data_IF_154977755254
#
_entry.id   IF_154977755254
#
_cell.length_a   1.000
_cell.length_b   1.000
_cell.length_c   1.000
_cell.angle_alpha   90.00
_cell.angle_beta   90.00
_cell.angle_gamma   90.00
#
_symmetry.space_group_name_H-M   'P 1'
#
loop_
_entity.id
_entity.type
_entity.pdbx_description
1 polymer ?
#
# COMPACT_ATOMS: atom_id res chain seq x y z
N UNK A 1 -15.08 -15.67 -19.70
CA UNK A 1 -15.28 -16.20 -18.40
C UNK A 1 -14.19 -16.50 -17.62
N UNK A 2 -12.77 -16.93 -18.43
CA UNK A 2 -12.28 -17.53 -17.42
C UNK A 2 -11.18 -16.98 -16.94
N UNK A 3 -10.84 -15.57 -17.65
CA UNK A 3 -10.17 -14.35 -16.98
C UNK A 3 -10.62 -13.97 -15.82
N UNK A 4 -11.86 -13.98 -15.54
CA UNK A 4 -13.10 -14.02 -14.32
C UNK A 4 -12.11 -14.62 -12.76
N UNK A 5 -11.94 -16.18 -13.44
CA UNK A 5 -11.91 -16.63 -12.31
C UNK A 5 -10.37 -16.36 -11.77
N UNK A 6 -9.80 -16.31 -12.85
CA UNK A 6 -8.20 -16.56 -12.17
C UNK A 6 -7.91 -15.41 -11.17
N UNK A 7 -8.50 -14.19 -11.54
CA UNK A 7 -8.48 -12.92 -10.88
C UNK A 7 -9.13 -13.21 -9.62
N UNK A 8 -10.17 -13.72 -9.11
CA UNK A 8 -10.70 -13.76 -8.03
C UNK A 8 -9.71 -15.12 -7.10
N UNK A 9 -8.95 -16.22 -7.78
CA UNK A 9 -8.21 -17.02 -7.24
C UNK A 9 -6.95 -16.15 -6.28
N UNK A 10 -6.47 -15.19 -7.29
CA UNK A 10 -5.65 -15.28 -6.88
C UNK A 10 -5.94 -14.01 -5.80
N UNK A 11 -7.00 -13.22 -5.87
CA UNK A 11 -7.43 -12.14 -4.93
C UNK A 11 -7.51 -12.64 -3.43
N UNK A 12 -8.57 -13.43 -3.46
CA UNK A 12 -8.74 -14.82 -2.63
C UNK A 12 -7.42 -15.33 -1.32
N UNK A 13 -6.57 -15.78 -2.55
CA UNK A 13 -5.41 -16.04 -2.19
C UNK A 13 -3.88 -15.36 -1.92
N UNK A 14 -4.54 -14.07 -2.32
CA UNK A 14 -3.15 -13.26 -1.85
C UNK A 14 -2.40 -13.41 -3.22
N UNK A 15 -2.41 -14.14 -3.67
CA UNK A 15 -1.13 -14.49 -4.56
C UNK A 15 -0.38 -13.44 -5.35
N UNK A 16 0.89 -13.70 -5.54
CA UNK A 16 2.15 -12.77 -5.79
C UNK A 16 1.84 -12.60 -7.40
N UNK A 17 1.27 -13.26 -8.08
CA UNK A 17 1.00 -13.53 -9.51
C UNK A 17 -0.24 -12.41 -10.11
N UNK A 18 -0.59 -11.64 -9.86
CA UNK A 18 -1.64 -11.01 -10.61
C UNK A 18 -0.89 -10.04 -11.01
N UNK A 19 -1.15 -9.83 -12.39
CA UNK A 19 -0.63 -8.47 -13.56
C UNK A 19 -1.27 -7.64 -12.75
N UNK A 20 -0.56 -6.40 -12.41
CA UNK A 20 -1.06 -5.08 -12.42
C UNK A 20 -0.69 -4.08 -13.49
N UNK A 21 -0.58 -4.70 -14.75
CA UNK A 21 -0.75 -4.04 -16.01
C UNK A 21 -1.62 -3.68 -16.51
N UNK A 22 -2.23 -5.20 -16.13
CA UNK A 22 -4.16 -5.25 -16.46
C UNK A 22 -4.71 -4.34 -15.64
N UNK A 23 -5.59 -3.77 -15.94
CA UNK A 23 -6.54 -2.11 -15.18
C UNK A 23 -7.36 -3.39 -14.49
N UNK A 24 -8.27 -4.39 -14.93
CA UNK A 24 -9.19 -4.83 -14.24
C UNK A 24 -8.49 -5.27 -12.77
N UNK A 25 -7.18 -5.77 -12.74
CA UNK A 25 -6.43 -6.30 -11.54
C UNK A 25 -6.39 -4.89 -10.78
N UNK A 26 -5.73 -3.71 -11.50
CA UNK A 26 -6.04 -2.92 -10.49
C UNK A 26 -6.61 -2.26 -10.01
N UNK A 27 -8.22 -2.05 -10.95
CA UNK A 27 -9.17 -1.77 -10.03
C UNK A 27 -9.94 -2.90 -9.25
N UNK A 28 -9.94 -4.02 -9.23
CA UNK A 28 -10.10 -4.61 -8.14
C UNK A 28 -9.32 -5.05 -6.66
N UNK A 29 -8.01 -4.75 -7.30
CA UNK A 29 -7.25 -4.34 -5.65
C UNK A 29 -7.44 -2.96 -5.07
N UNK A 30 -7.90 -1.67 -5.80
CA UNK A 30 -7.96 -0.42 -5.41
C UNK A 30 -9.44 -0.85 -4.48
N UNK A 31 -10.23 -1.53 -5.10
CA UNK A 31 -11.20 -1.68 -4.58
C UNK A 31 -11.69 -2.14 -3.07
N UNK A 32 -10.57 -3.38 -3.47
CA UNK A 32 -10.45 -4.18 -2.29
C UNK A 32 -9.64 -3.73 -0.98
N UNK A 33 -8.46 -2.90 -1.12
CA UNK A 33 -7.32 -2.46 -0.12
C UNK A 33 -7.67 -1.05 -0.22
N UNK A 34 -7.73 -0.59 -1.05
CA UNK A 34 -7.30 1.10 -0.85
C UNK A 34 -8.02 1.57 0.74
N UNK A 35 -8.85 1.53 1.24
CA UNK A 35 -9.77 2.10 2.28
C UNK A 35 -9.13 1.54 3.28
N UNK A 36 -9.21 0.41 4.17
CA UNK A 36 -8.28 -0.44 3.56
C UNK A 36 -6.61 0.02 4.69
N UNK A 37 -5.52 0.34 3.73
CA UNK A 37 -4.75 0.13 3.41
C UNK A 37 -4.53 1.90 3.93
N UNK A 38 -5.20 2.72 3.06
CA UNK A 38 -5.26 4.43 3.44
C UNK A 38 -5.53 4.35 5.02
N UNK A 39 -6.48 3.79 6.05
CA UNK A 39 -7.02 4.49 7.36
C UNK A 39 -5.81 3.65 8.38
N UNK A 40 -5.02 2.33 7.74
CA UNK A 40 -4.13 2.05 8.70
C UNK A 40 -2.85 2.95 8.36
N UNK A 41 -2.72 3.09 7.53
CA UNK A 41 -1.05 4.66 7.73
C UNK A 41 -1.50 5.74 8.32
N UNK A 42 -3.04 6.38 7.90
CA UNK A 42 -3.18 7.57 8.51
C UNK A 42 -3.36 7.16 10.50
N UNK A 43 -4.09 6.27 10.81
CA UNK A 43 -4.22 5.39 12.57
C UNK A 43 -2.58 5.74 12.68
N UNK A 44 -1.99 4.44 12.40
CA UNK A 44 -0.37 4.55 13.23
C UNK A 44 0.44 5.77 12.81
N UNK A 45 0.25 6.22 11.34
CA UNK A 45 1.75 7.03 10.88
C UNK A 45 1.24 8.55 12.20
N UNK A 46 -0.47 8.72 12.57
CA UNK A 46 -0.83 9.97 13.22
C UNK A 46 -0.08 9.48 14.70
N UNK A 47 -0.43 8.23 15.16
CA UNK A 47 0.43 8.10 16.65
C UNK A 47 1.99 8.19 16.38
N UNK A 48 2.41 7.43 15.54
CA UNK A 48 3.96 7.50 15.24
C UNK A 48 4.60 9.16 15.06
N UNK A 49 3.98 9.87 14.26
CA UNK A 49 4.20 11.61 14.58
C UNK A 49 3.90 12.34 15.77
N UNK A 50 3.92 11.59 17.31
CA UNK A 50 3.78 12.56 18.26
C UNK A 50 5.15 12.76 18.71
N UNK A 51 5.27 13.75 19.79
CA UNK A 51 6.26 14.05 20.36
C UNK A 51 7.96 14.41 19.74
N UNK A 52 9.13 13.72 19.73
CA UNK A 52 10.27 13.80 19.15
C UNK A 52 10.06 13.60 17.60
N UNK A 53 9.04 12.93 17.36
CA UNK A 53 9.46 12.27 15.75
C UNK A 53 8.73 13.74 15.04
N UNK A 54 7.51 14.44 15.69
CA UNK A 54 6.89 15.71 15.41
C UNK A 54 7.60 16.72 15.27
N UNK A 55 8.76 17.05 16.15
CA UNK A 55 9.76 17.74 16.44
C UNK A 55 11.04 18.12 15.14
N UNK A 56 11.34 16.75 15.10
CA UNK A 56 12.26 16.17 13.95
C UNK A 56 11.57 16.66 12.88
N UNK A 57 10.89 16.17 12.04
CA UNK A 57 10.26 16.59 10.96
C UNK A 57 10.03 17.82 10.64
N UNK A 58 9.19 18.49 11.94
CA UNK A 58 8.74 20.17 11.83
C UNK A 58 9.99 21.11 11.90
N UNK A 59 11.36 20.31 11.90
CA UNK A 59 12.87 21.24 12.23
C UNK A 59 13.10 21.22 10.39
N UNK A 60 12.58 20.15 9.30
CA UNK A 60 12.83 20.03 8.23
C UNK A 60 12.04 20.92 6.99
N UNK A 61 12.66 21.92 6.02
CA UNK A 61 11.74 22.91 5.52
C UNK A 61 11.01 22.26 4.37
N UNK A 62 11.57 20.64 3.65
CA UNK A 62 11.38 20.19 2.50
C UNK A 62 11.18 19.06 2.87
N UNK A 63 10.39 18.16 3.15
CA UNK A 63 9.87 16.75 3.39
C UNK A 63 9.77 16.05 2.30
N UNK A 64 10.41 15.00 2.36
CA UNK A 64 9.97 14.16 1.14
C UNK A 64 9.95 12.08 1.53
N UNK A 65 9.12 12.07 0.65
CA UNK A 65 8.52 10.96 1.13
C UNK A 65 8.83 9.72 0.37
N UNK A 66 9.11 8.33 0.78
CA UNK A 66 9.09 7.47 -0.48
C UNK A 66 8.23 6.09 0.31
N UNK A 67 7.62 5.82 -0.54
CA UNK A 67 6.55 4.41 -0.23
C UNK A 67 7.70 3.18 -1.11
N UNK A 68 7.99 2.30 -0.25
CA UNK A 68 8.72 1.08 -0.67
C UNK A 68 7.38 -0.14 -1.21
N UNK A 69 6.99 -0.52 -2.00
CA UNK A 69 6.26 -1.34 -2.72
C UNK A 69 4.96 -0.94 -2.30
N UNK A 70 4.99 0.28 -2.50
CA UNK A 70 3.32 1.25 -2.49
C UNK A 70 2.27 1.26 -3.53
N UNK A 71 2.74 0.51 -4.31
CA UNK A 71 1.31 0.17 -5.55
C UNK A 71 1.09 1.21 -6.41
N UNK A 72 -0.57 1.66 -5.84
CA UNK A 72 -1.07 3.05 -6.41
C UNK A 72 -0.89 4.11 -6.00
N UNK A 73 0.21 4.39 -4.67
CA UNK A 73 0.20 5.31 -4.01
C UNK A 73 -0.79 5.63 -2.60
N UNK A 74 -1.71 4.37 -2.22
CA UNK A 74 -2.61 5.18 -1.29
C UNK A 74 -2.10 5.44 0.17
N UNK A 75 -0.80 4.98 -0.19
CA UNK A 75 -0.23 4.82 1.59
C UNK A 75 -0.14 6.50 1.64
N UNK A 76 0.80 7.39 0.53
CA UNK A 76 0.62 8.64 0.54
C UNK A 76 -0.60 9.34 1.06
N UNK A 77 -2.19 8.81 0.68
CA UNK A 77 -3.06 9.83 1.08
C UNK A 77 -3.41 9.53 2.71
N UNK A 78 -2.47 8.30 3.54
CA UNK A 78 -2.53 8.02 4.74
C UNK A 78 -1.57 8.93 5.58
N UNK A 79 -0.59 9.18 5.13
CA UNK A 79 0.42 9.84 5.34
C UNK A 79 0.18 11.75 5.47
N UNK A 80 -0.71 12.17 4.38
CA UNK A 80 -1.31 13.43 4.20
C UNK A 80 -2.25 13.47 5.15
N UNK A 81 -3.19 12.62 5.15
CA UNK A 81 -4.22 12.69 6.53
C UNK A 81 -3.77 12.83 7.83
N UNK A 82 -2.42 12.69 8.66
CA UNK A 82 -2.01 12.43 9.42
C UNK A 82 -0.91 13.32 9.76
N UNK A 83 -0.33 13.60 8.92
CA UNK A 83 0.00 15.43 8.74
C UNK A 83 -0.60 16.42 8.46
N UNK A 84 -2.09 16.43 7.94
CA UNK A 84 -2.49 17.86 7.87
C UNK A 84 -3.62 17.83 8.72
N UNK A 85 -3.78 16.94 9.94
CA UNK A 85 -3.65 17.45 10.95
C UNK A 85 -2.92 18.36 12.01
N UNK A 86 -1.72 18.37 11.75
CA UNK A 86 -0.90 19.54 12.48
C UNK A 86 -0.81 20.97 10.97
N UNK A 87 -0.76 21.82 11.37
CA UNK A 87 -1.23 23.06 10.62
C UNK A 87 0.59 23.69 10.47
N UNK A 88 1.77 22.95 11.12
CA UNK A 88 3.35 22.87 10.85
C UNK A 88 3.35 22.26 9.59
N UNK A 89 2.90 21.15 9.59
CA UNK A 89 3.15 20.57 8.18
C UNK A 89 2.70 20.90 6.50
N UNK A 90 1.54 22.08 6.81
CA UNK A 90 1.05 22.37 5.54
C UNK A 90 2.27 23.31 4.49
N UNK A 91 2.42 23.08 3.56
CA UNK A 91 3.20 22.96 2.08
C UNK A 91 4.75 22.83 2.54
N UNK A 92 4.90 21.93 3.67
CA UNK A 92 6.19 21.03 3.58
C UNK A 92 6.27 20.02 2.97
N UNK A 93 5.59 19.29 2.61
CA UNK A 93 6.05 18.48 1.49
C UNK A 93 6.03 19.14 0.48
N UNK A 94 7.43 18.31 -0.21
CA UNK A 94 7.81 18.81 -1.64
C UNK A 94 8.24 17.72 -2.43
N UNK A 95 8.27 16.77 -1.65
CA UNK A 95 8.12 15.47 -2.73
C UNK A 95 7.81 14.11 -2.41
N UNK A 96 6.81 13.27 -3.45
CA UNK A 96 6.55 12.15 -2.79
C UNK A 96 7.34 10.92 -3.89
N UNK A 97 7.08 9.85 -3.25
CA UNK A 97 7.91 9.01 -4.91
C UNK A 97 7.18 7.59 -4.07
N UNK A 98 6.76 6.98 -5.25
CA UNK A 98 6.50 5.12 -4.88
C UNK A 98 7.29 4.29 -5.84
N UNK A 99 8.02 3.25 -4.87
CA UNK A 99 8.99 2.94 -5.99
C UNK A 99 8.18 1.61 -5.79
N UNK A 100 8.09 0.66 -6.84
CA UNK A 100 6.97 -0.46 -7.23
C UNK A 100 7.82 -1.29 -8.42
N UNK A 101 7.38 -2.59 -8.82
CA UNK A 101 7.94 -3.42 -9.73
C UNK A 101 6.87 -3.60 -10.49
N UNK A 102 5.71 -3.01 -10.29
CA UNK A 102 5.02 -2.78 -11.26
C UNK A 102 4.51 -1.07 -11.81
N UNK A 103 5.14 -0.86 -13.06
CA UNK A 103 4.77 0.80 -13.50
C UNK A 103 3.38 0.40 -14.14
N UNK A 104 2.80 -0.75 -13.95
CA UNK A 104 0.71 -0.28 -14.45
C UNK A 104 0.09 0.93 -13.62
N UNK A 105 0.24 0.77 -12.21
CA UNK A 105 -0.13 1.72 -11.76
C UNK A 105 -0.10 3.24 -11.41
N UNK A 106 1.10 3.47 -12.81
CA UNK A 106 1.26 4.86 -13.12
C UNK A 106 0.03 5.97 -13.28
N UNK A 107 -1.11 5.18 -13.70
CA UNK A 107 -2.37 5.80 -14.04
C UNK A 107 -3.05 6.05 -12.75
N UNK A 108 -3.31 5.03 -11.90
CA UNK A 108 -3.99 5.22 -10.45
C UNK A 108 -3.32 6.22 -9.60
N UNK A 109 -2.00 6.23 -9.64
CA UNK A 109 -1.15 7.01 -8.97
C UNK A 109 -1.21 8.82 -9.03
N UNK A 110 -0.97 8.88 -10.46
CA UNK A 110 -1.36 10.26 -10.93
C UNK A 110 -2.89 10.79 -10.80
N UNK A 111 -4.09 9.84 -10.52
CA UNK A 111 -5.14 10.04 -10.47
C UNK A 111 -5.15 10.44 -8.95
N UNK A 112 -4.45 10.01 -8.11
CA UNK A 112 -4.49 10.35 -6.82
C UNK A 112 -4.51 11.03 -6.31
N UNK A 113 -2.41 12.05 -7.00
CA UNK A 113 -2.00 12.75 -7.01
C UNK A 113 -2.85 14.14 -7.44
N UNK A 114 -3.16 14.07 -8.20
CA UNK A 114 -4.54 14.87 -9.16
C UNK A 114 -5.68 15.26 -8.28
N UNK A 115 -6.15 13.88 -7.44
CA UNK A 115 -7.25 14.84 -6.71
C UNK A 115 -6.68 14.61 -5.57
N UNK A 116 -5.37 14.88 -4.64
CA UNK A 116 -4.52 15.85 -3.63
C UNK A 116 -4.67 17.07 -3.97
N UNK A 117 -4.05 17.34 -5.06
CA UNK A 117 -3.42 18.81 -5.48
C UNK A 117 -5.09 19.75 -5.96
N UNK A 118 -6.09 18.63 -5.99
CA UNK A 118 -7.23 19.16 -6.73
C UNK A 118 -8.54 19.49 -5.51
N UNK A 119 -7.98 18.89 -4.18
CA UNK A 119 -9.54 19.01 -2.71
C UNK A 119 -9.60 18.43 -2.60
N UNK A 120 -10.03 17.32 -3.14
CA UNK A 120 -10.94 16.53 -3.55
C UNK A 120 -10.99 15.18 -2.62
N UNK A 121 -9.68 15.07 -1.95
CA UNK A 121 -9.28 14.05 -1.01
C UNK A 121 -9.63 14.25 0.36
N UNK A 122 -10.99 14.15 0.99
CA UNK A 122 -11.70 14.47 2.36
C UNK A 122 -10.80 14.35 3.43
N UNK A 123 -10.47 15.18 4.32
CA UNK A 123 -9.02 15.51 5.77
C UNK A 123 -7.82 15.79 5.07
N UNK A 124 -8.08 16.27 3.57
CA UNK A 124 -6.81 17.16 3.07
C UNK A 124 -6.75 18.50 2.94
N UNK A 125 -6.81 19.37 3.51
CA UNK A 125 -7.03 20.52 2.56
C UNK A 125 -6.64 20.62 1.73
N UNK A 126 -6.84 21.53 0.16
CA UNK A 126 -6.68 21.92 -0.63
C UNK A 126 -5.29 22.86 -0.66
N UNK A 127 -5.04 23.35 0.37
CA UNK A 127 -3.90 24.15 0.44
C UNK A 127 -2.88 23.64 1.12
N UNK A 128 -3.07 21.94 1.62
CA UNK A 128 -1.83 21.13 2.12
C UNK A 128 -0.39 21.08 1.46
N UNK A 129 -0.61 21.21 0.01
CA UNK A 129 0.28 21.56 -0.80
C UNK A 129 0.85 22.35 -1.27
N UNK A 130 2.01 23.06 -1.77
CA UNK A 130 2.33 23.53 -2.38
C UNK A 130 2.81 23.43 -3.84
N UNK A 131 1.52 23.78 -4.99
CA UNK A 131 1.49 22.88 -6.24
C UNK A 131 2.96 23.24 -7.10
N UNK A 132 3.84 24.31 -6.71
CA UNK A 132 4.42 25.13 -7.42
C UNK A 132 5.89 24.68 -7.38
N UNK A 133 5.76 23.55 -5.57
CA UNK A 133 7.23 23.07 -5.07
C UNK A 133 6.95 21.90 -5.29
N UNK A 134 5.96 21.33 -4.95
CA UNK A 134 5.41 20.25 -4.99
C UNK A 134 5.79 18.98 -6.50
N UNK A 135 6.52 17.66 -6.29
CA UNK A 135 7.13 16.64 -7.06
C UNK A 135 6.20 15.58 -6.86
N UNK A 136 5.89 14.70 -7.38
CA UNK A 136 5.26 13.39 -7.27
C UNK A 136 5.74 12.33 -8.33
N UNK A 137 6.32 11.64 -8.24
CA UNK A 137 7.10 10.20 -8.69
C UNK A 137 6.30 8.75 -8.57
N UNK A 138 6.61 7.94 -9.42
CA UNK A 138 6.46 6.41 -9.28
C UNK A 138 7.46 5.92 -10.54
N UNK A 139 8.06 5.27 -9.92
CA UNK A 139 9.37 4.35 -10.59
C UNK A 139 8.92 3.22 -10.61
N UNK A 140 9.47 2.53 -11.91
CA UNK A 140 9.23 0.90 -11.82
C UNK A 140 10.52 0.64 -11.25
N UNK A 141 10.67 -0.50 -10.46
CA UNK A 141 11.77 -1.36 -9.94
C UNK A 141 11.74 -2.25 -9.08
N UNK A 142 12.95 -3.49 -9.41
CA UNK A 142 12.85 -4.11 -8.30
C UNK A 142 13.89 -4.00 -7.26
N UNK A 143 13.21 -3.74 -6.07
CA UNK A 143 14.01 -3.57 -5.23
C UNK A 143 14.62 -5.05 -4.25
N UNK A 144 14.83 -6.08 -5.04
CA UNK A 144 15.28 -6.88 -4.88
C UNK A 144 16.55 -7.14 -5.60
N UNK A 145 16.77 -6.54 -6.60
CA UNK A 145 17.74 -6.55 -7.34
C UNK A 145 18.75 -5.55 -7.31
N UNK A 146 19.97 -5.13 -7.99
CA UNK A 146 20.88 -4.27 -7.98
C UNK A 146 20.08 -2.96 -8.19
N UNK A 147 20.01 -2.07 -7.00
CA UNK A 147 19.29 -0.53 -7.08
C UNK A 147 20.23 0.34 -8.13
N UNK A 148 18.91 0.90 -9.31
CA UNK A 148 20.14 2.39 -9.91
C UNK A 148 20.47 3.38 -9.20
N UNK A 149 21.31 4.17 -9.29
CA UNK A 149 21.70 5.05 -8.86
C UNK A 149 20.43 6.07 -8.70
N UNK A 150 19.68 6.75 -9.53
CA UNK A 150 18.33 7.77 -8.81
C UNK A 150 17.93 6.94 -7.86
N UNK A 151 17.91 5.63 -7.83
CA UNK A 151 16.99 4.84 -6.94
C UNK A 151 17.34 4.89 -5.64
N UNK A 152 18.68 4.98 -5.20
CA UNK A 152 19.46 5.31 -4.33
C UNK A 152 19.25 6.52 -3.62
N UNK A 153 19.46 7.42 -4.40
CA UNK A 153 19.24 9.10 -4.27
C UNK A 153 17.95 9.14 -3.78
N UNK A 154 16.65 8.26 -4.70
CA UNK A 154 15.72 9.02 -3.75
C UNK A 154 15.32 8.44 -2.34
N UNK A 155 15.83 6.69 -2.31
CA UNK A 155 15.95 6.35 -1.08
C UNK A 155 16.65 6.76 0.54
N UNK A 156 17.93 7.63 0.07
CA UNK A 156 18.61 8.06 0.55
C UNK A 156 18.51 10.13 1.20
N UNK A 157 17.52 10.28 -0.21
CA UNK A 157 16.92 11.65 0.56
C UNK A 157 15.71 11.65 0.89
N UNK A 158 15.02 10.31 1.17
CA UNK A 158 13.88 10.26 1.41
C UNK A 158 13.99 11.09 3.68
N UNK A 159 13.38 11.48 3.97
CA UNK A 159 12.55 12.01 5.65
C UNK A 159 11.37 11.04 5.69
N UNK A 160 10.68 10.45 5.13
CA UNK A 160 9.81 9.29 5.59
C UNK A 160 9.78 8.33 4.97
N UNK A 161 9.97 7.36 5.20
CA UNK A 161 9.38 6.02 4.10
C UNK A 161 8.80 4.93 4.93
N UNK A 162 7.78 4.74 4.44
CA UNK A 162 6.47 3.68 4.59
C UNK A 162 6.71 2.26 3.68
N UNK A 163 6.27 1.48 4.13
CA UNK A 163 6.75 -0.12 3.86
C UNK A 163 4.80 -0.29 4.23
N UNK A 164 4.17 -0.59 3.68
CA UNK A 164 2.84 -1.49 3.71
C UNK A 164 2.81 -2.84 2.82
N UNK A 165 2.81 -3.81 4.03
CA UNK A 165 2.27 -5.18 3.13
C UNK A 165 3.61 -5.88 2.43
N UNK A 166 5.06 -4.63 2.09
CA UNK A 166 6.31 -4.96 1.29
C UNK A 166 6.96 -6.50 1.65
N UNK A 167 7.02 -5.93 2.75
CA UNK A 167 8.04 -7.54 3.63
C UNK A 167 7.61 -8.55 3.68
N UNK A 168 6.62 -9.14 4.03
CA UNK A 168 5.72 -9.86 3.72
C UNK A 168 5.65 -10.92 2.06
N UNK A 169 5.46 -9.96 1.36
CA UNK A 169 5.64 -10.08 -0.58
C UNK A 169 7.00 -10.22 -0.81
N UNK A 170 7.77 -9.91 -0.33
CA UNK A 170 9.68 -10.40 -0.24
C UNK A 170 10.07 -11.21 0.55
N UNK A 171 10.15 -11.63 1.83
CA UNK A 171 10.37 -12.11 2.09
C UNK A 171 9.42 -13.39 2.15
N UNK A 172 10.47 -14.75 1.87
CA UNK A 172 10.29 -16.18 1.23
C UNK A 172 11.45 -16.32 -0.19
N UNK A 173 11.49 -14.92 -0.32
CA UNK A 173 12.53 -15.18 -2.14
C UNK A 173 13.68 -15.21 -1.65
N UNK A 174 14.83 -15.10 -2.35
CA UNK A 174 16.01 -15.64 -2.30
C UNK A 174 16.07 -14.02 -2.54
N UNK A 175 17.46 -13.89 -0.94
CA UNK A 175 18.44 -12.44 -1.18
C UNK A 175 17.01 -11.76 -0.76
N UNK A 176 16.15 -11.80 -0.40
CA UNK A 176 15.15 -10.76 0.27
C UNK A 176 15.95 -10.04 1.41
N UNK A 177 16.06 -11.09 2.80
CA UNK A 177 16.90 -9.98 3.89
C UNK A 177 17.90 -9.01 3.18
N UNK A 178 18.89 -9.71 2.40
CA UNK A 178 20.19 -9.27 2.30
C UNK A 178 19.87 -7.60 1.40
N UNK A 179 18.52 -7.75 0.47
CA UNK A 179 18.20 -6.62 -0.40
C UNK A 179 17.29 -5.23 1.05
N UNK A 180 16.56 -5.81 1.53
CA UNK A 180 15.98 -5.27 2.56
C UNK A 180 17.16 -4.52 4.13
N UNK A 181 18.61 -4.97 3.81
CA UNK A 181 19.30 -4.60 4.34
C UNK A 181 20.11 -3.52 3.98
N UNK A 182 20.18 -4.04 2.60
CA UNK A 182 20.55 -2.67 1.62
C UNK A 182 20.06 -1.64 1.68
N UNK A 183 18.61 -1.74 1.38
CA UNK A 183 17.88 -0.63 1.41
C UNK A 183 17.99 -0.25 2.30
N UNK A 184 18.03 -0.49 3.43
CA UNK A 184 17.99 0.26 4.89
C UNK A 184 19.55 0.70 5.18
N UNK A 185 20.35 0.40 4.84
CA UNK A 185 21.95 0.95 4.85
C UNK A 185 21.65 2.27 4.14
N UNK A 186 20.76 2.65 2.76
CA UNK A 186 20.86 3.78 2.31
C UNK A 186 20.10 4.67 2.88
N UNK A 187 18.79 4.54 4.51
CA UNK A 187 18.65 5.27 5.01
C UNK A 187 19.13 6.61 5.11
N UNK A 188 19.14 7.95 5.65
CA UNK A 188 19.79 8.45 6.09
C UNK A 188 19.31 9.33 7.91
N UNK A 189 20.11 9.43 8.24
CA UNK A 189 20.27 10.02 9.69
C UNK A 189 18.67 10.75 9.71
N UNK A 190 18.18 10.58 10.78
CA UNK A 190 16.65 11.55 11.38
C UNK A 190 15.57 10.75 10.48
N UNK A 191 15.98 9.65 9.08
CA UNK A 191 14.92 9.17 8.73
C UNK A 191 14.05 8.53 9.39
N UNK A 192 12.51 8.67 9.38
CA UNK A 192 11.35 8.56 9.84
C UNK A 192 10.64 6.85 8.94
N UNK A 193 10.78 5.89 9.74
CA UNK A 193 10.36 4.59 8.41
C UNK A 193 8.51 4.07 9.42
N UNK A 194 7.73 3.69 8.79
CA UNK A 194 6.38 3.07 9.22
C UNK A 194 6.30 2.18 8.32
N UNK A 195 6.32 1.00 9.12
CA UNK A 195 6.04 -1.07 8.49
C UNK A 195 4.67 -0.83 9.19
N UNK A 196 4.20 -1.49 8.40
CA UNK A 196 2.59 -1.82 8.45
C UNK A 196 2.62 -3.19 7.45
N UNK A 197 2.71 -4.70 8.21
CA UNK A 197 2.65 -6.02 7.43
C UNK A 197 1.76 -7.00 8.11
N UNK A 198 1.17 -7.96 7.15
CA UNK A 198 0.84 -8.63 7.78
C UNK A 198 1.16 -9.17 9.10
N UNK A 199 0.49 -9.70 10.39
CA UNK A 199 0.86 -10.33 11.78
C UNK A 199 1.35 -11.72 11.29
N UNK A 200 1.08 -12.20 10.08
CA UNK A 200 1.56 -13.96 10.12
C UNK A 200 2.97 -14.39 9.63
N UNK A 201 3.74 -15.13 9.82
CA UNK A 201 5.15 -15.64 9.30
C UNK A 201 6.46 -14.98 9.79
N UNK A 202 6.51 -14.74 11.41
CA UNK A 202 7.39 -14.04 12.02
C UNK A 202 7.88 -13.35 11.21
N UNK A 203 7.33 -12.58 11.06
CA UNK A 203 7.83 -11.05 9.59
C UNK A 203 7.72 -9.56 10.35
N UNK A 204 7.14 -9.63 11.62
CA UNK A 204 7.89 -8.77 12.24
C UNK A 204 9.07 -8.79 13.21
N UNK A 205 9.42 -10.24 13.83
CA UNK A 205 10.91 -10.18 14.06
C UNK A 205 11.87 -10.36 12.89
N UNK A 206 11.40 -10.76 11.40
CA UNK A 206 12.60 -10.53 10.79
C UNK A 206 13.44 -9.31 10.40
N UNK A 207 11.54 -8.29 10.64
CA UNK A 207 12.27 -6.83 10.89
C UNK A 207 12.90 -6.46 11.47
N UNK A 208 12.48 -6.54 13.15
CA UNK A 208 13.42 -6.26 14.02
C UNK A 208 14.82 -6.92 14.09
N UNK A 209 15.03 -8.09 13.24
CA UNK A 209 16.56 -8.46 13.41
C UNK A 209 17.17 -7.83 12.15
N UNK A 210 16.60 -7.35 11.12
CA UNK A 210 17.32 -6.41 10.11
C UNK A 210 16.95 -5.16 10.61
N UNK A 211 16.54 -4.57 11.06
CA UNK A 211 16.52 -3.00 11.39
C UNK A 211 17.67 -3.18 12.44
N UNK A 212 17.94 -3.87 13.56
CA UNK A 212 18.77 -4.14 14.28
C UNK A 212 20.35 -4.03 13.82
N UNK A 213 20.38 -4.74 13.00
CA UNK A 213 21.62 -4.73 12.00
C UNK A 213 22.38 -3.34 11.47
N UNK A 214 21.22 -2.87 10.93
CA UNK A 214 21.12 -1.61 10.08
C UNK A 214 20.92 -0.43 10.67
N UNK A 215 21.03 -0.39 12.13
CA UNK A 215 20.99 1.09 13.28
C UNK A 215 19.48 1.66 13.48
N UNK A 216 18.69 1.05 13.29
CA UNK A 216 17.04 1.32 13.24
C UNK A 216 16.74 1.49 14.61
N UNK A 217 15.95 2.24 15.17
CA UNK A 217 15.60 2.22 16.77
C UNK A 217 14.18 2.09 16.48
N UNK A 218 13.30 1.50 17.65
CA UNK A 218 12.34 1.40 17.64
C UNK A 218 11.37 2.63 18.26
N UNK A 219 10.75 3.39 17.78
CA UNK A 219 10.15 4.30 18.53
C UNK A 219 8.30 4.37 18.57
N UNK A 220 7.94 3.54 17.96
CA UNK A 220 6.34 2.61 17.91
C UNK A 220 6.74 1.37 18.07
N UNK A 221 5.69 0.39 18.76
CA UNK A 221 5.45 -0.79 18.79
C UNK A 221 6.61 -1.55 19.44
N UNK A 222 6.77 -2.94 18.62
CA UNK A 222 5.74 -3.87 17.77
C UNK A 222 4.40 -3.84 18.07
N UNK A 223 3.19 -3.20 17.44
CA UNK A 223 2.06 -3.34 17.76
C UNK A 223 1.64 -4.66 17.01
N UNK A 224 0.56 -5.35 17.37
CA UNK A 224 -0.15 -6.44 16.75
C UNK A 224 -2.07 -6.14 17.28
N UNK A 225 -2.47 -5.75 16.11
CA UNK A 225 -3.58 -5.20 16.50
C UNK A 225 -4.34 -5.79 14.87
N UNK A 226 -5.48 -6.06 15.16
CA UNK A 226 -6.80 -6.05 14.16
C UNK A 226 -7.39 -4.80 13.94
N UNK A 227 -7.18 -4.20 12.64
CA UNK A 227 -7.68 -2.84 12.10
C UNK A 227 -9.18 -3.15 11.37
N UNK A 228 -9.99 -2.24 11.39
CA UNK A 228 -11.34 -2.61 11.01
C UNK A 228 -11.76 -1.08 10.62
N UNK A 229 -12.39 -0.76 9.15
CA UNK A 229 -12.61 -0.17 8.64
C UNK A 229 -14.26 0.01 8.63
N UNK A 230 -14.50 1.31 9.69
CA UNK A 230 -15.83 1.59 10.10
C UNK A 230 -16.80 2.27 8.80
N UNK A 231 -16.18 2.29 7.67
CA UNK A 231 -17.17 2.89 7.00
C UNK A 231 -17.61 1.39 6.00
N UNK A 232 -19.09 1.98 6.19
CA UNK A 232 -20.06 1.21 5.64
C UNK A 232 -20.03 1.35 4.11
N UNK A 233 -18.93 1.53 3.44
CA UNK A 233 -19.58 0.73 2.13
C UNK A 233 -20.80 0.21 1.67
N UNK A 234 -21.27 -0.13 0.61
CA UNK A 234 -22.47 -1.03 0.33
C UNK A 234 -21.65 -2.16 0.38
N UNK A 235 -22.27 -3.05 0.94
CA UNK A 235 -21.34 -4.22 1.30
C UNK A 235 -22.05 -5.18 -0.05
N UNK A 236 -21.64 -4.44 -1.40
CA UNK A 236 -21.63 -5.05 -2.61
C UNK A 236 -20.23 -5.64 -3.44
N UNK A 237 -20.30 -6.98 -4.13
CA UNK A 237 -19.95 -7.38 -4.71
C UNK A 237 -19.27 -6.50 -6.27
N UNK A 238 -18.23 -5.80 -6.02
CA UNK A 238 -18.03 -4.97 -7.10
C UNK A 238 -16.23 -5.81 -7.82
N UNK A 239 -15.92 -5.77 -9.10
CA UNK A 239 -15.15 -6.35 -9.51
C UNK A 239 -15.08 -7.92 -9.08
N UNK A 240 -15.62 -8.65 -8.66
CA UNK A 240 -16.23 -9.79 -7.95
C UNK A 240 -15.43 -10.29 -6.81
N UNK A 241 -14.94 -8.90 -6.16
CA UNK A 241 -14.10 -9.45 -4.85
C UNK A 241 -15.11 -8.11 -3.80
N UNK A 242 -15.17 -8.08 -2.28
CA UNK A 242 -15.56 -7.36 -1.40
C UNK A 242 -14.75 -6.34 -1.13
N UNK A 243 -15.06 -5.39 -0.53
CA UNK A 243 -14.12 -4.33 0.12
C UNK A 243 -13.63 -4.82 1.32
N UNK A 244 -12.51 -4.73 1.61
CA UNK A 244 -11.83 -5.55 2.79
C UNK A 244 -11.77 -4.79 4.60
N UNK A 245 -12.93 -5.13 5.29
CA UNK A 245 -13.22 -4.55 6.12
C UNK A 245 -11.90 -4.84 7.11
N UNK A 246 -11.65 -5.86 7.57
CA UNK A 246 -10.96 -5.96 8.62
C UNK A 246 -9.34 -6.35 7.97
N UNK A 247 -8.54 -6.57 8.97
CA UNK A 247 -6.87 -6.85 8.91
C UNK A 247 -6.24 -6.92 9.83
N UNK A 248 -5.61 -8.46 10.05
CA UNK A 248 -4.48 -8.31 11.13
C UNK A 248 -3.21 -7.95 11.07
N UNK A 249 -2.55 -6.92 11.43
CA UNK A 249 -1.75 -6.52 11.07
C UNK A 249 -0.37 -6.35 12.57
N UNK A 250 0.88 -6.20 11.45
CA UNK A 250 1.81 -6.11 12.83
C UNK A 250 2.61 -4.49 12.11
N UNK A 251 2.75 -3.72 13.34
CA UNK A 251 3.11 -2.24 13.06
C UNK A 251 4.32 -1.52 13.41
N UNK A 252 5.28 -1.31 12.84
CA UNK A 252 6.80 -0.94 13.76
C UNK A 252 7.01 0.57 13.12
N UNK A 253 7.19 1.42 14.12
CA UNK A 253 7.39 3.03 13.83
C UNK A 253 9.16 2.88 14.26
N UNK A 254 10.15 3.40 12.95
CA UNK A 254 11.61 3.31 13.09
C UNK A 254 12.39 4.66 12.81
N UNK A 255 13.50 5.17 13.66
CA UNK A 255 13.87 6.46 13.81
C UNK A 255 15.04 5.85 13.23
N UNK A 256 16.02 6.23 12.34
CA UNK A 256 17.26 6.21 11.84
C UNK A 256 18.25 7.36 12.94
N UNK A 257 19.08 6.26 13.81
CA UNK A 257 19.57 7.34 14.82
C UNK A 257 21.02 7.40 14.51
N UNK A 258 21.75 8.04 15.06
CA UNK A 258 23.09 8.16 14.63
C UNK A 258 23.77 7.30 16.45
N UNK A 259 23.25 6.30 16.38
CA UNK A 259 24.08 5.17 17.52
C UNK A 259 24.84 4.99 17.15
N UNK A 260 26.29 4.59 17.79
CA UNK A 260 28.17 4.53 17.04
C UNK A 260 27.45 3.06 16.85
N UNK A 261 26.79 2.35 15.69
CA UNK A 261 27.38 1.28 16.21
C UNK A 261 28.62 0.14 16.32
N UNK A 262 28.62 0.27 17.51
CA UNK A 262 29.53 -1.09 18.07
C UNK A 262 29.59 -1.92 17.47
N UNK A 263 30.28 -2.29 15.91
CA UNK A 263 30.52 -3.23 15.04
C UNK A 263 30.76 -4.58 15.88
N UNK A 264 29.51 -5.00 16.44
CA UNK A 264 29.59 -6.93 16.75
C UNK A 264 29.59 -7.19 15.64
N UNK A 265 30.90 -8.00 15.63
CA UNK A 265 31.10 -8.73 14.44
C UNK A 265 29.72 -9.38 14.06
N UNK A 266 29.24 -9.16 12.80
CA UNK A 266 28.09 -10.28 12.14
C UNK A 266 28.46 -11.50 12.10
N UNK A 267 28.22 -12.41 12.73
CA UNK A 267 28.33 -13.62 12.76
C UNK A 267 27.21 -14.15 11.84
N UNK A 268 27.68 -14.65 10.52
CA UNK A 268 26.69 -15.16 9.59
C UNK A 268 24.88 -15.82 10.32
N UNK A 269 24.04 -14.67 9.70
CA UNK A 269 22.99 -15.28 10.05
C UNK A 269 22.84 -16.63 9.75
N UNK A 270 22.39 -17.83 10.89
CA UNK A 270 22.02 -18.83 10.45
C UNK A 270 21.29 -19.01 9.15
N UNK A 271 21.07 -20.28 7.95
CA UNK A 271 20.37 -20.04 6.96
C UNK A 271 19.20 -20.62 7.43
N UNK A 272 19.24 -21.21 7.95
CA UNK A 272 18.38 -21.92 9.18
C UNK A 272 16.93 -21.44 9.73
N UNK A 273 17.02 -19.92 9.78
CA UNK A 273 15.74 -19.42 10.36
C UNK A 273 14.79 -18.86 9.52
N UNK A 274 14.72 -19.35 8.11
CA UNK A 274 13.69 -19.38 6.83
C UNK A 274 13.58 -20.73 6.55
N UNK A 275 13.55 -21.64 7.13
CA UNK A 275 12.80 -22.37 6.94
C UNK A 275 11.13 -22.48 7.22
N UNK A 276 10.45 -21.31 6.38
CA UNK A 276 8.90 -20.89 6.10
C UNK A 276 8.42 -22.44 5.19
N UNK A 277 7.49 -23.13 6.23
CA UNK A 277 6.14 -23.96 5.50
C UNK A 277 5.82 -23.26 4.28
N UNK A 278 6.56 -24.05 3.36
CA UNK A 278 6.00 -23.63 1.79
C UNK A 278 4.36 -24.02 1.31
N UNK A 279 4.41 -24.81 2.55
CA UNK A 279 2.59 -24.81 2.82
C UNK A 279 1.46 -24.17 3.39
N UNK A 280 2.16 -22.77 3.91
CA UNK A 280 1.10 -22.21 3.95
C UNK A 280 0.44 -21.24 2.90
N UNK A 281 -0.34 -21.96 2.22
CA UNK A 281 -1.15 -20.99 1.12
C UNK A 281 -1.58 -19.95 1.88
N UNK A 282 -1.39 -18.75 1.55
CA UNK A 282 -1.64 -17.21 2.02
C UNK A 282 -3.23 -17.40 1.79
N UNK A 283 -3.62 -17.75 2.88
CA UNK A 283 -5.13 -17.62 3.03
C UNK A 283 -5.51 -16.34 4.27
N UNK A 284 -5.61 -14.98 3.29
CA UNK A 284 -5.80 -13.52 4.48
C UNK A 284 -7.08 -13.60 4.85
N UNK A 285 -8.36 -14.99 4.21
CA UNK A 285 -9.46 -15.16 4.64
C UNK A 285 -10.07 -16.27 5.49
N UNK A 286 -10.49 -15.87 6.64
CA UNK A 286 -10.72 -16.16 7.85
C UNK A 286 -12.42 -15.97 7.51
N UNK A 287 -13.12 -15.57 5.97
CA UNK A 287 -14.19 -15.54 6.03
C UNK A 287 -15.26 -16.52 5.89
N UNK A 288 -14.72 -17.64 7.14
CA UNK A 288 -16.00 -18.82 7.06
C UNK A 288 -16.39 -18.60 8.81
N UNK A 289 -16.01 -17.89 9.65
CA UNK A 289 -16.55 -17.72 10.97
C UNK A 289 -17.16 -16.30 11.13
N UNK A 290 -18.77 -16.44 10.45
CA UNK A 290 -19.87 -15.16 10.81
C UNK A 290 -20.15 -15.90 12.45
N UNK A 291 -19.44 -15.79 13.16
CA UNK A 291 -19.94 -15.72 14.31
C UNK A 291 -19.16 -14.90 15.40
N UNK A 292 -19.16 -13.10 15.06
CA UNK A 292 -18.69 -12.40 16.16
C UNK A 292 -19.67 -12.40 16.82
N UNK A 293 -19.22 -12.47 18.12
CA UNK A 293 -20.75 -11.58 18.89
C UNK A 293 -20.82 -10.20 18.43
N UNK A 294 -22.05 -9.94 18.84
CA UNK A 294 -22.82 -8.24 18.91
C UNK A 294 -22.47 -7.65 20.00
N UNK A 295 -20.87 -7.04 20.26
CA UNK A 295 -21.31 -6.23 21.06
C UNK A 295 -22.23 -5.60 21.58
N UNK A 296 -23.02 -5.98 22.22
CA UNK A 296 -24.28 -5.49 23.40
C UNK A 296 -23.55 -4.18 23.59
N UNK A 297 -24.48 -3.20 23.76
CA UNK A 297 -24.24 -1.25 24.30
C UNK A 297 -24.07 -1.71 25.64
N UNK A 298 -22.62 -1.13 26.00
CA UNK A 298 -22.19 -0.97 27.64
C UNK A 298 -23.28 -0.05 27.96
N UNK A 299 -24.36 -0.49 28.56
CA UNK A 299 -24.89 0.67 29.89
C UNK A 299 -23.69 1.43 30.83
N UNK A 300 -24.18 2.87 30.57
CA UNK A 300 -23.35 3.64 31.72
C UNK A 300 -23.29 2.84 33.16
N UNK A 301 -22.69 2.57 33.94
CA UNK A 301 -21.91 2.30 34.95
C UNK A 301 -22.35 3.70 36.15
N UNK A 302 -22.79 4.30 36.69
CA UNK A 302 -23.11 4.96 37.36
C UNK A 302 -22.63 4.84 39.01
N UNK A 303 -21.44 5.81 39.21
CA UNK A 303 -20.22 5.58 40.38
C UNK A 303 -21.56 5.94 41.70
N UNK A 304 -21.76 4.77 42.36
CA UNK A 304 -21.98 5.31 44.16
C UNK A 304 -21.23 4.57 44.85
N UNK A 305 -20.67 5.40 45.66
CA UNK A 305 -19.49 5.03 46.90
C UNK A 305 -20.34 4.24 48.00
N UNK A 306 -19.55 3.23 48.10
CA UNK A 306 -20.22 2.68 49.52
C UNK A 306 -18.99 1.68 50.15
N UNK A 307 -18.19 2.02 51.34
CA UNK A 307 -17.59 0.63 51.93
C UNK A 307 -18.42 -0.57 52.48
N UNK A 308 -18.15 -1.70 52.26
CA UNK A 308 -18.04 -2.61 54.01
C UNK A 308 -18.03 -3.98 53.11
N UNK A 309 -17.20 -4.56 53.80
CA UNK A 309 -16.84 -5.91 54.83
C UNK A 309 -16.80 -7.26 53.85
N UNK A 310 -15.43 -8.03 54.14
CA UNK A 310 -15.26 -9.17 53.93
C UNK A 310 -16.00 -10.21 54.67
N UNK A 311 -16.30 -11.40 54.11
CA UNK A 311 -15.20 -12.97 54.59
C UNK A 311 -14.86 -13.88 53.74
N UNK A 312 -13.68 -14.15 53.84
CA UNK A 312 -13.28 -15.84 53.99
C UNK A 312 -13.96 -16.66 52.99
N UNK A 313 -13.12 -17.71 52.60
CA UNK A 313 -12.59 -19.34 52.43
C UNK A 313 -14.07 -19.88 51.62
N UNK A 314 -13.37 -20.82 50.61
CA UNK A 314 -13.16 -22.17 50.63
C UNK A 314 -12.67 -22.54 49.18
N UNK A 315 -11.65 -23.80 49.62
CA UNK A 315 -11.28 -25.07 48.71
C UNK A 315 -11.73 -24.99 47.04
N UNK A 316 -11.10 -25.30 46.21
CA UNK A 316 -9.95 -26.35 46.34
C UNK A 316 -10.66 -27.20 45.14
N UNK A 317 -9.31 -27.59 44.18
CA UNK A 317 -9.11 -29.00 43.31
C UNK A 317 -8.57 -29.16 42.02
N UNK A 318 -7.42 -29.44 42.66
CA UNK A 318 -6.34 -30.32 41.36
C UNK A 318 -6.47 -30.38 39.77
N UNK A 319 -5.66 -30.38 38.89
CA UNK A 319 -5.61 -30.61 37.99
C UNK A 319 -5.05 -32.00 38.10
N UNK A 320 -5.49 -32.75 36.60
CA UNK A 320 -4.59 -34.07 36.31
C UNK A 320 -5.15 -35.16 35.24
N UNK A 321 -4.62 -35.05 33.81
CA UNK A 321 -4.38 -35.89 33.00
C UNK A 321 -3.89 -35.24 31.84
N UNK A 322 -2.76 -35.47 31.49
CA UNK A 322 -2.24 -36.52 30.80
C UNK A 322 -2.84 -36.83 29.59
N UNK A 323 -2.76 -36.58 27.87
CA UNK A 323 -2.42 -37.92 26.87
C UNK A 323 -0.97 -37.11 26.27
N UNK A 324 -0.33 -38.36 25.74
CA UNK A 324 0.71 -38.39 25.33
C UNK A 324 0.34 -37.96 23.68
N UNK A 325 1.33 -37.84 22.45
CA UNK A 325 0.64 -37.59 21.18
C UNK A 325 1.51 -39.46 20.57
N UNK A 326 0.51 -39.88 20.00
CA UNK A 326 0.92 -41.29 19.19
C UNK A 326 1.57 -40.41 17.76
N UNK A 327 2.38 -41.79 17.33
CA UNK A 327 3.37 -41.27 16.27
C UNK A 327 2.21 -41.42 14.83
N UNK A 328 2.86 -40.95 13.79
CA UNK A 328 2.89 -41.35 12.08
C UNK A 328 4.24 -40.56 11.50
N UNK A 329 3.82 -41.50 10.69
CA UNK A 329 5.72 -42.28 10.12
C UNK A 329 6.03 -41.22 8.75
N UNK A 330 7.09 -41.15 8.46
CA UNK A 330 8.20 -40.61 7.86
C UNK A 330 7.89 -41.34 6.09
N UNK A 331 7.78 -40.89 5.36
CA UNK A 331 7.68 -41.32 3.97
C UNK A 331 8.95 -40.63 2.91
N UNK A 332 9.57 -41.31 2.11
CA UNK A 332 10.44 -41.41 1.77
C UNK A 332 11.08 -41.26 0.39
N UNK A 333 11.87 -39.76 0.01
CA UNK A 333 11.73 -39.34 -0.91
C UNK A 333 11.75 -40.12 -2.17
N UNK A 334 11.07 -40.07 -3.21
CA UNK A 334 11.55 -40.66 -4.57
C UNK A 334 12.05 -39.25 -5.53
N UNK A 335 13.23 -39.59 -6.00
CA UNK A 335 14.06 -39.03 -7.80
C UNK A 335 13.17 -37.62 -7.91
N UNK A 336 14.02 -37.22 -8.76
CA UNK A 336 14.45 -36.18 -9.65
C UNK A 336 15.62 -36.89 -11.36
N UNK A 337 14.95 -37.27 -11.66
CA UNK A 337 15.05 -37.33 -13.46
C UNK A 337 15.52 -36.32 -13.78
N UNK A 338 17.00 -36.45 -14.13
CA UNK A 338 18.27 -35.39 -15.19
C UNK A 338 17.40 -35.84 -16.97
N UNK A 339 17.30 -35.11 -17.64
CA UNK A 339 17.19 -34.79 -19.00
C UNK A 339 17.63 -33.65 -19.34
N UNK A 340 19.06 -34.71 -20.31
CA UNK A 340 19.51 -33.16 -20.79
C UNK A 340 19.26 -32.87 -21.73
N UNK A 341 19.50 -31.60 -22.76
CA UNK A 341 19.24 -30.72 -24.22
C UNK A 341 20.21 -31.53 -25.14
N UNK A 342 19.15 -31.88 -25.93
CA UNK A 342 20.04 -31.69 -26.97
C UNK A 342 19.62 -31.20 -28.14
N UNK A 343 20.23 -30.14 -28.67
CA UNK A 343 19.89 -29.80 -30.24
C UNK A 343 19.38 -30.47 -31.30
N UNK A 344 18.40 -29.97 -32.14
CA UNK A 344 17.89 -30.21 -33.10
C UNK A 344 17.59 -29.10 -33.94
N UNK A 345 18.06 -28.57 -34.70
CA UNK A 345 17.80 -27.79 -35.73
C UNK A 345 16.76 -28.08 -36.42
N UNK A 346 15.59 -27.23 -36.93
CA UNK A 346 14.89 -26.65 -37.53
C UNK A 346 14.95 -25.52 -37.99
N UNK A 347 15.22 -25.00 -40.04
CA UNK A 347 15.03 -23.69 -40.31
C UNK A 347 13.77 -23.77 -41.19
N UNK A 348 13.02 -22.64 -40.31
CA UNK A 348 11.53 -22.03 -41.00
C UNK A 348 11.82 -20.61 -41.40
N UNK A 349 11.53 -20.95 -42.92
CA UNK A 349 11.48 -19.79 -43.72
C UNK A 349 10.02 -18.58 -42.90
N UNK A 350 10.89 -17.13 -42.92
CA UNK A 350 9.52 -16.42 -41.95
C UNK A 350 9.30 -15.08 -43.13
N UNK A 351 9.54 -15.08 -44.34
CA UNK A 351 9.48 -14.46 -45.14
C UNK A 351 7.54 -14.46 -45.48
N UNK A 352 6.64 -14.67 -45.48
CA UNK A 352 5.45 -14.75 -45.59
C UNK A 352 4.05 -14.03 -44.77
N UNK A 353 4.19 -14.07 -43.74
CA UNK A 353 3.60 -13.87 -42.84
C UNK A 353 3.55 -12.16 -42.57
N UNK A 354 4.00 -10.95 -43.09
CA UNK A 354 3.99 -9.68 -42.19
C UNK A 354 3.25 -8.41 -43.00
N UNK A 355 2.51 -9.23 -44.17
CA UNK A 355 1.92 -8.35 -45.62
C UNK A 355 0.32 -8.06 -44.77
N UNK A 356 0.00 -8.95 -43.93
CA UNK A 356 -1.36 -8.75 -43.41
C UNK A 356 -1.69 -8.07 -42.17
N UNK A 357 -0.49 -8.23 -41.56
CA UNK A 357 -0.84 -7.31 -40.03
C UNK A 357 -0.57 -5.86 -40.88
N UNK A 358 0.18 -5.09 -41.62
CA UNK A 358 0.56 -4.04 -42.03
C UNK A 358 -0.78 -3.44 -42.30
N UNK A 359 -1.44 -4.21 -43.20
CA UNK A 359 -2.57 -3.44 -43.43
C UNK A 359 -3.80 -3.05 -42.49
N UNK A 360 -4.00 -4.16 -41.67
CA UNK A 360 -5.01 -3.62 -40.98
C UNK A 360 -4.49 -2.97 -39.61
N UNK A 361 -3.48 -2.45 -39.38
CA UNK A 361 -2.81 -1.93 -38.55
C UNK A 361 -3.22 -0.38 -39.31
N UNK A 362 -2.91 0.17 -40.61
CA UNK A 362 -3.33 1.21 -41.50
C UNK A 362 -4.76 1.34 -41.56
N UNK A 363 -5.46 0.65 -41.53
CA UNK A 363 -6.96 0.42 -41.70
C UNK A 363 -7.39 1.28 -40.19
N UNK A 364 -6.57 0.74 -39.11
CA UNK A 364 -7.34 1.18 -37.64
C UNK A 364 -6.75 2.19 -37.58
N UNK A 365 -5.64 2.78 -38.37
CA UNK A 365 -4.83 4.43 -38.27
C UNK A 365 -5.75 5.26 -39.00
N UNK A 366 -6.20 4.88 -39.98
CA UNK A 366 -7.14 5.95 -40.99
C UNK A 366 -8.33 5.91 -39.81
N UNK A 367 -8.85 4.71 -39.34
CA UNK A 367 -10.33 5.01 -38.76
C UNK A 367 -10.38 5.84 -37.71
N UNK A 368 -9.31 5.79 -36.73
CA UNK A 368 -8.31 6.71 -36.20
C UNK A 368 -8.46 8.27 -36.23
N UNK A 369 -7.97 8.83 -37.17
CA UNK A 369 -7.83 9.87 -37.45
C UNK A 369 -9.61 10.18 -38.03
N UNK A 370 -9.98 9.75 -38.64
CA UNK A 370 -11.46 10.02 -39.10
C UNK A 370 -12.40 10.55 -37.62
N UNK A 371 -12.30 9.70 -36.71
CA UNK A 371 -12.93 10.07 -35.43
C UNK A 371 -12.21 11.23 -34.56
N UNK A 372 -10.72 11.59 -34.99
CA UNK A 372 -10.29 12.75 -34.38
C UNK A 372 -11.23 14.26 -34.76
N UNK A 373 -10.96 14.07 -35.56
CA UNK A 373 -11.28 15.14 -36.91
C UNK A 373 -12.95 15.25 -36.71
N UNK A 374 -14.01 14.23 -36.42
CA UNK A 374 -15.10 14.21 -35.56
C UNK A 374 -15.42 15.27 -34.43
N UNK A 375 -14.47 14.76 -33.82
CA UNK A 375 -14.24 15.28 -32.46
C UNK A 375 -14.05 16.62 -32.18
N UNK A 376 -13.18 16.67 -33.18
CA UNK A 376 -12.47 18.51 -33.37
C UNK A 376 -13.93 19.45 -33.95
N UNK A 377 -14.76 18.60 -34.54
CA UNK A 377 -15.92 19.71 -34.95
C UNK A 377 -16.85 19.85 -33.65
N UNK A 378 -17.12 18.47 -33.14
CA UNK A 378 -18.24 19.04 -31.86
C UNK A 378 -17.60 19.70 -31.01
N UNK A 379 -16.33 19.80 -31.12
CA UNK A 379 -15.31 21.03 -30.05
C UNK A 379 -15.74 22.17 -30.58
N UNK A 380 -15.16 22.47 -31.99
CA UNK A 380 -15.47 23.87 -32.33
C UNK A 380 -17.11 25.00 -32.31
N UNK A 381 -18.09 23.10 -32.58
CA UNK A 381 -19.77 23.86 -31.93
C UNK A 381 -19.98 23.89 -30.51
N UNK A 382 -19.07 23.12 -29.31
CA UNK A 382 -19.26 23.62 -28.59
C UNK A 382 -18.76 24.73 -27.59
N UNK A 383 -17.56 25.55 -28.05
CA UNK A 383 -16.68 26.32 -28.21
C UNK A 383 -17.53 27.58 -28.85
N UNK A 384 -18.33 27.70 -29.79
CA UNK A 384 -19.25 28.91 -30.55
C UNK A 384 -20.84 29.06 -29.55
N UNK A 385 -21.07 27.66 -28.95
CA UNK A 385 -22.32 27.74 -28.31
C UNK A 385 -21.56 28.72 -27.09
N UNK A 386 -20.48 27.98 -25.93
CA UNK A 386 -20.02 28.87 -24.76
C UNK A 386 -19.90 30.75 -25.13
N UNK A 387 -19.84 30.23 -26.46
CA UNK A 387 -19.44 32.31 -26.57
C UNK A 387 -20.46 32.61 -26.91
N UNK A 388 -21.77 32.31 -27.66
CA UNK A 388 -23.29 32.99 -27.40
C UNK A 388 -23.44 32.93 -26.13
N UNK A 389 -23.32 31.96 -25.04
CA UNK A 389 -23.95 32.23 -23.93
C UNK A 389 -23.30 33.52 -23.29
N UNK A 390 -22.16 34.50 -23.28
CA UNK A 390 -21.67 35.26 -22.88
C UNK A 390 -22.25 36.55 -23.57
N UNK A 391 -22.19 36.12 -24.66
CA UNK A 391 -22.89 37.60 -25.29
C UNK A 391 -24.08 37.67 -25.03
N UNK A 392 -24.75 36.70 -24.81
CA UNK A 392 -26.78 36.75 -24.11
C UNK A 392 -26.62 37.04 -22.51
N UNK A 393 -25.51 37.31 -21.63
CA UNK A 393 -25.68 37.49 -20.57
C UNK A 393 -25.45 38.71 -20.16
N UNK A 394 -25.30 39.37 -21.22
CA UNK A 394 -24.92 40.55 -20.77
C UNK A 394 -26.13 42.00 -21.49
N UNK A 395 -27.13 41.52 -21.31
CA UNK A 395 -28.31 42.51 -21.91
C UNK A 395 -29.64 42.24 -20.79
N UNK A 396 -29.69 41.70 -19.47
CA UNK A 396 -31.13 41.65 -18.63
C UNK A 396 -30.58 43.10 -17.74
N UNK A 397 -29.75 43.69 -17.55
CA UNK A 397 -29.32 44.87 -16.90
C UNK A 397 -29.75 46.15 -16.84
N UNK A 398 -31.26 46.83 -17.02
CA UNK A 398 -31.64 47.93 -17.24
C UNK A 398 -33.18 47.72 -17.16
N UNK A 399 -33.93 47.21 -16.31
CA UNK A 399 -35.22 47.93 -15.81
C UNK A 399 -35.17 49.20 -14.81
N UNK A 400 -35.65 50.27 -15.52
CA UNK A 400 -35.76 51.36 -14.55
C UNK A 400 -36.68 51.02 -13.40
N UNK A 401 -35.84 51.75 -12.51
CA UNK A 401 -37.23 52.24 -11.24
C UNK A 401 -37.85 53.28 -11.52
N UNK A 402 -38.94 53.04 -11.39
CA UNK A 402 -40.00 54.11 -11.43
C UNK A 402 -40.35 54.71 -9.99
N UNK A 403 -39.79 55.58 -9.36
CA UNK A 403 -40.39 56.05 -8.28
C UNK A 403 -41.98 56.70 -8.57
N UNK A 404 -42.82 56.35 -8.16
CA UNK A 404 -44.30 56.84 -7.84
C UNK A 404 -44.43 57.86 -6.42
N UNK A 405 -44.57 58.96 -6.86
CA UNK A 405 -45.08 59.75 -5.53
C UNK A 405 -46.05 59.69 -4.63
#
# INVERSE_FOLDING_TARGET
MLLNHIIQKALKKGSTYLDYNNAANRCAYLYKYADIHTGLVTKYFKNFIEKEVKKLLESKKNLKICCLGGGPGTDIIGIFRALAIFPAFHQKVSEVTVLDICGGWRNSFKRIISSIKDGKVKDIPETFIDEKTFAARLTSVDLLGPLPQGVVDIISNADIICMVKFVSAVLGKPKSVSALQNIGQKFKLGTVILFIDNFQGNVSKSVEDISSQIGLEIILGPLHEVFVCHKRKANKKVYKCMPLSATRVSVIGFMKNLTPLNLVSVNSVPENILKVDNDDGWNTESDEDESFPLLHPIKPIKSNVGLKDQPSLHHGKDYKSIIKPNNQPHFSRAEIVQINSEHSSCICNKNELKTNKDETLQKQLELLVVCLEKLQIVLKKLFEIKNLERNTSCCCGKYMVIKGS
#
